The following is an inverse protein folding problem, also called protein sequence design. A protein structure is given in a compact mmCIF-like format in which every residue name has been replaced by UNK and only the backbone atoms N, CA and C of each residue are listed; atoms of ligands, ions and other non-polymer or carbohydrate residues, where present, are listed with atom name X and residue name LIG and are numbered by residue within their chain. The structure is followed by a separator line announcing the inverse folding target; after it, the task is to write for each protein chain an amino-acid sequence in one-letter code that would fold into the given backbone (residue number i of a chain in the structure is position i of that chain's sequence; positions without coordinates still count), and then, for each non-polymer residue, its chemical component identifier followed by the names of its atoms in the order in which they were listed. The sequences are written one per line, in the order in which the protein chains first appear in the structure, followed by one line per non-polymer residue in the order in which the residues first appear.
data_IF_781993057149
#
_entry.id   IF_781993057149
#
_cell.length_a   1.000
_cell.length_b   1.000
_cell.length_c   1.000
_cell.angle_alpha   90.00
_cell.angle_beta   90.00
_cell.angle_gamma   90.00
#
_symmetry.space_group_name_H-M   'P 1'
#
loop_
_entity.id
_entity.type
_entity.pdbx_description
1 polymer ?
#
# COMPACT_ATOMS: atom_id res chain seq x y z
N UNK A 1 25.88 -12.13 17.12
CA UNK A 1 25.66 -13.34 15.70
C UNK A 1 24.86 -13.25 14.96
N UNK A 2 25.49 -13.68 14.03
CA UNK A 2 24.79 -14.28 12.48
C UNK A 2 22.98 -14.34 12.47
N UNK A 3 22.61 -13.22 11.98
CA UNK A 3 20.81 -13.01 11.50
C UNK A 3 21.00 -13.38 9.64
N UNK A 4 22.21 -14.09 9.05
CA UNK A 4 21.63 -14.81 7.66
C UNK A 4 20.84 -15.64 7.67
N UNK A 5 19.82 -15.26 8.10
CA UNK A 5 18.34 -15.89 7.53
C UNK A 5 18.66 -16.54 6.22
N UNK A 6 18.54 -18.08 6.85
CA UNK A 6 18.72 -18.67 5.35
C UNK A 6 17.16 -18.94 4.88
N UNK A 7 17.36 -18.17 3.86
CA UNK A 7 15.88 -18.22 3.15
C UNK A 7 16.19 -19.53 2.23
N UNK A 8 15.30 -19.93 3.02
CA UNK A 8 15.16 -21.61 1.94
C UNK A 8 13.34 -21.67 2.08
N UNK A 9 12.67 -21.85 0.86
CA UNK A 9 11.70 -22.26 0.09
C UNK A 9 10.13 -21.99 1.15
N UNK A 10 10.42 -20.53 1.29
CA UNK A 10 8.69 -20.08 1.04
C UNK A 10 9.08 -18.67 0.91
N UNK A 11 8.59 -18.02 -0.20
CA UNK A 11 8.94 -16.28 -0.49
C UNK A 11 7.75 -15.70 -0.43
N UNK A 12 7.65 -15.98 1.27
CA UNK A 12 5.55 -15.65 1.38
C UNK A 12 6.34 -14.85 2.67
N UNK A 13 6.07 -13.46 2.63
CA UNK A 13 5.88 -12.23 3.89
C UNK A 13 5.24 -13.04 4.67
N UNK A 14 5.83 -12.79 6.29
CA UNK A 14 4.50 -12.71 7.57
C UNK A 14 3.95 -11.50 7.69
N UNK A 15 2.30 -11.93 8.68
CA UNK A 15 1.69 -10.92 8.67
C UNK A 15 2.58 -9.61 9.58
N UNK A 16 3.51 -9.96 10.42
CA UNK A 16 4.14 -8.63 10.82
C UNK A 16 5.06 -7.61 9.78
N UNK A 17 5.63 -8.62 9.00
CA UNK A 17 6.14 -7.84 8.31
C UNK A 17 5.18 -7.34 7.01
N UNK A 18 4.28 -7.96 6.71
CA UNK A 18 3.08 -6.94 5.84
C UNK A 18 2.77 -5.47 6.64
N UNK A 19 2.40 -5.49 7.81
CA UNK A 19 2.62 -4.19 8.60
C UNK A 19 3.39 -3.26 8.09
N UNK A 20 4.55 -3.66 8.70
CA UNK A 20 5.33 -2.60 8.66
C UNK A 20 5.98 -2.59 7.00
N UNK A 21 5.70 -3.56 5.77
CA UNK A 21 5.37 -3.43 4.30
C UNK A 21 4.44 -2.30 3.68
N UNK A 22 3.04 -2.73 4.86
CA UNK A 22 1.91 -1.56 4.31
C UNK A 22 2.14 -0.33 4.51
N UNK A 23 2.95 -0.07 6.19
CA UNK A 23 3.18 1.40 6.59
C UNK A 23 4.28 2.11 5.93
N UNK A 24 5.29 1.36 5.58
CA UNK A 24 6.27 1.76 4.15
C UNK A 24 5.35 2.08 2.76
N UNK A 25 4.55 1.45 2.39
CA UNK A 25 4.08 2.18 1.36
C UNK A 25 3.12 2.84 1.27
N UNK A 26 2.64 3.24 2.13
CA UNK A 26 1.51 4.05 2.48
C UNK A 26 2.79 5.53 2.70
N UNK A 27 3.80 5.69 3.28
CA UNK A 27 4.57 6.72 3.47
C UNK A 27 5.18 7.18 2.09
N UNK A 28 5.41 5.96 1.31
CA UNK A 28 6.22 6.84 0.06
C UNK A 28 5.12 7.05 -0.78
N UNK A 29 3.93 6.60 -0.66
CA UNK A 29 2.81 7.20 -1.95
C UNK A 29 2.76 8.88 -1.36
N UNK A 30 2.65 8.83 0.24
CA UNK A 30 2.34 10.04 0.51
C UNK A 30 3.63 11.03 0.14
N UNK A 31 4.96 10.68 0.43
CA UNK A 31 5.98 11.42 -0.08
C UNK A 31 5.90 11.75 -1.66
N UNK A 32 5.47 11.17 -2.33
CA UNK A 32 5.15 11.26 -3.86
C UNK A 32 4.04 11.70 -4.14
N UNK A 33 3.09 11.87 -3.27
CA UNK A 33 1.85 12.92 -3.67
C UNK A 33 1.94 14.22 -2.75
N UNK A 34 3.05 14.31 -2.05
CA UNK A 34 3.51 15.74 -1.25
C UNK A 34 4.19 16.20 -2.47
N UNK A 35 5.01 15.68 -2.98
CA UNK A 35 5.88 16.37 -4.01
C UNK A 35 5.16 16.29 -5.23
N UNK A 36 4.43 15.68 -6.12
CA UNK A 36 3.78 15.58 -7.08
C UNK A 36 2.94 16.49 -7.06
N UNK A 37 2.43 16.60 -5.78
CA UNK A 37 0.85 17.41 -5.41
C UNK A 37 1.43 19.30 -5.79
N UNK A 38 2.84 19.31 -5.44
CA UNK A 38 3.48 20.80 -6.29
C UNK A 38 4.07 20.79 -7.75
N UNK A 39 3.60 19.59 -8.73
CA UNK A 39 4.13 19.52 -9.86
C UNK A 39 2.45 18.66 -10.88
N UNK A 40 1.38 19.21 -10.48
CA UNK A 40 -0.15 18.45 -10.52
C UNK A 40 -0.28 18.84 -12.08
N UNK A 41 0.69 19.50 -12.96
CA UNK A 41 0.20 19.49 -14.47
C UNK A 41 0.65 18.81 -15.21
N UNK A 42 2.11 17.48 -14.59
CA UNK A 42 2.82 16.38 -14.98
C UNK A 42 1.64 15.42 -15.00
N UNK A 43 0.67 14.71 -16.02
CA UNK A 43 0.48 14.10 -16.37
C UNK A 43 0.06 12.37 -16.23
N UNK A 44 -1.18 11.89 -16.35
CA UNK A 44 -1.12 10.28 -16.01
C UNK A 44 -0.66 9.33 -15.70
N UNK A 45 0.35 9.49 -16.74
CA UNK A 45 1.64 8.76 -17.14
C UNK A 45 2.79 8.88 -16.04
N UNK A 46 2.92 9.68 -15.87
CA UNK A 46 4.52 10.11 -14.71
C UNK A 46 4.29 9.23 -13.07
N UNK A 47 2.52 9.71 -12.95
CA UNK A 47 1.92 8.64 -11.76
C UNK A 47 2.43 7.44 -11.73
N UNK A 48 1.12 6.73 -12.97
CA UNK A 48 1.52 5.37 -13.00
C UNK A 48 2.97 4.73 -12.99
N UNK A 49 3.43 5.55 -14.04
CA UNK A 49 5.32 5.15 -13.53
C UNK A 49 5.89 4.73 -12.17
N UNK A 50 5.45 6.27 -11.56
CA UNK A 50 5.69 6.47 -10.11
C UNK A 50 5.33 4.78 -9.20
N UNK A 51 4.48 4.68 -9.80
CA UNK A 51 3.35 4.01 -8.52
C UNK A 51 3.96 1.87 -8.72
N UNK A 52 4.55 2.09 -9.92
CA UNK A 52 5.16 1.34 -10.58
C UNK A 52 6.35 0.59 -10.00
N UNK A 53 7.30 1.94 -9.98
CA UNK A 53 8.56 1.71 -9.53
C UNK A 53 8.48 1.60 -7.74
N UNK A 54 7.81 2.19 -6.81
CA UNK A 54 7.24 1.86 -5.66
C UNK A 54 7.46 0.45 -5.52
N UNK A 55 6.13 0.08 -6.29
CA UNK A 55 5.87 -1.32 -5.84
C UNK A 55 7.10 -2.69 -6.59
N UNK A 56 7.95 -1.84 -7.56
CA UNK A 56 9.03 -2.42 -7.71
C UNK A 56 10.02 -2.75 -6.88
N UNK A 57 10.70 -1.29 -6.30
CA UNK A 57 11.23 -1.25 -5.25
C UNK A 57 11.07 -2.06 -3.89
N UNK A 58 9.47 -2.16 -3.68
CA UNK A 58 9.18 -2.63 -2.57
C UNK A 58 9.38 -4.26 -2.50
N UNK A 59 8.82 -4.80 -3.85
CA UNK A 59 9.33 -6.30 -4.67
C UNK A 59 10.84 -6.90 -4.19
N UNK A 60 11.87 -5.77 -4.86
CA UNK A 60 13.40 -5.92 -4.73
C UNK A 60 13.43 -5.56 -3.09
N UNK A 61 13.47 -4.45 -2.25
CA UNK A 61 13.05 -4.91 -0.92
C UNK A 61 13.32 -5.83 0.34
N UNK A 62 12.09 -6.47 0.01
CA UNK A 62 11.62 -7.83 0.64
C UNK A 62 11.90 -9.00 0.19
N UNK A 63 12.37 -9.20 -1.10
CA UNK A 63 12.77 -10.27 -2.17
C UNK A 63 11.89 -11.09 -2.23
N UNK A 64 11.02 -10.73 -2.18
CA UNK A 64 9.98 -11.82 -2.99
C UNK A 64 9.66 -11.84 -4.58
N UNK A 65 8.67 -12.77 -5.40
CA UNK A 65 8.22 -12.52 -6.63
C UNK A 65 6.72 -11.78 -7.13
N UNK A 66 6.76 -11.55 -8.08
CA UNK A 66 5.62 -10.66 -8.66
C UNK A 66 5.43 -10.47 -9.94
N UNK A 67 4.44 -11.16 -10.72
CA UNK A 67 4.26 -10.68 -12.21
C UNK A 67 4.00 -9.08 -12.51
N UNK A 68 4.75 -8.93 -13.03
CA UNK A 68 4.85 -7.32 -13.62
C UNK A 68 3.07 -6.84 -14.21
N UNK A 69 2.71 -8.09 -15.14
CA UNK A 69 1.60 -7.43 -15.72
C UNK A 69 0.67 -7.07 -14.37
N UNK A 70 0.61 -8.15 -13.17
CA UNK A 70 -0.72 -7.55 -12.05
C UNK A 70 0.48 -6.27 -11.20
N UNK A 71 1.72 -5.97 -11.10
CA UNK A 71 1.89 -4.99 -11.04
C UNK A 71 1.90 -3.66 -11.73
N UNK A 72 1.86 -4.04 -12.98
CA UNK A 72 1.01 -2.80 -13.80
C UNK A 72 -0.44 -2.17 -13.07
N UNK A 73 -1.62 -3.28 -12.94
CA UNK A 73 -2.36 -3.64 -12.90
C UNK A 73 -2.87 -3.04 -11.30
N UNK A 74 -1.83 -3.23 -10.48
CA UNK A 74 -2.41 -2.66 -9.25
C UNK A 74 -2.04 -0.81 -8.65
N UNK A 75 -0.73 -0.97 -9.59
CA UNK A 75 -0.12 0.40 -9.55
C UNK A 75 -1.36 1.72 -10.40
N UNK A 76 -2.33 0.97 -11.24
CA UNK A 76 -3.25 2.10 -11.94
C UNK A 76 -4.31 2.17 -11.14
N UNK A 77 -4.44 0.92 -9.86
CA UNK A 77 -6.02 0.85 -8.67
C UNK A 77 -5.54 1.50 -7.72
N UNK A 78 -3.86 1.70 -7.25
CA UNK A 78 -3.52 2.30 -6.64
C UNK A 78 -3.71 3.65 -6.63
N UNK A 79 -2.87 4.07 -8.16
CA UNK A 79 -3.46 5.57 -8.53
C UNK A 79 -5.01 6.24 -8.27
N UNK A 80 -5.58 5.51 -8.79
CA UNK A 80 -6.97 5.57 -8.56
C UNK A 80 -7.49 6.27 -7.11
N UNK A 81 -7.42 5.25 -6.04
CA UNK A 81 -7.18 5.18 -4.86
C UNK A 81 -6.50 6.47 -4.43
N UNK A 82 -5.21 6.51 -4.62
CA UNK A 82 -4.73 8.12 -4.31
C UNK A 82 -5.34 9.25 -4.41
N UNK A 83 -5.83 9.02 -5.92
CA UNK A 83 -6.06 10.50 -6.89
C UNK A 83 -7.65 10.53 -5.87
N UNK A 84 -8.53 9.41 -5.51
CA UNK A 84 -9.35 9.97 -4.88
C UNK A 84 -9.47 10.42 -3.34
N UNK A 85 -8.42 10.04 -3.03
CA UNK A 85 -7.89 10.75 -1.51
C UNK A 85 -7.89 12.50 -1.84
N UNK A 86 -6.40 12.03 -2.83
CA UNK A 86 -6.17 13.56 -2.76
C UNK A 86 -6.79 14.77 -3.59
N UNK A 87 -8.31 14.71 -3.92
CA UNK A 87 -9.34 15.69 -4.14
C UNK A 87 -9.97 16.20 -3.09
N UNK A 88 -9.31 16.22 -1.52
CA UNK A 88 -9.44 16.97 -0.76
C UNK A 88 -8.65 17.63 -0.17
N UNK A 89 -8.91 18.98 -0.16
CA UNK A 89 -8.08 20.12 0.15
C UNK A 89 -7.78 20.30 1.62
N UNK A 90 -6.24 19.78 1.82
CA UNK A 90 -5.18 19.42 3.07
C UNK A 90 -5.61 18.35 3.31
N UNK A 91 -6.06 17.14 2.59
CA UNK A 91 -5.99 15.63 2.61
C UNK A 91 -4.62 15.24 3.47
N UNK A 92 -2.98 15.89 3.24
CA UNK A 92 -2.26 15.46 3.34
C UNK A 92 -1.66 15.90 5.24
N UNK A 93 -2.34 16.79 5.48
CA UNK A 93 -2.62 17.30 6.88
C UNK A 93 -3.67 16.42 7.62
N UNK A 94 -4.58 15.57 7.40
CA UNK A 94 -5.66 14.77 7.94
C UNK A 94 -5.57 13.70 8.27
N UNK A 95 -5.43 13.50 9.45
CA UNK A 95 -5.15 12.03 10.04
C UNK A 95 -5.96 11.03 9.88
N UNK A 96 -7.25 11.64 9.66
CA UNK A 96 -8.85 10.89 9.58
C UNK A 96 -8.76 10.22 7.94
N UNK A 97 -8.03 11.30 6.95
CA UNK A 97 -7.87 10.57 5.61
C UNK A 97 -6.77 10.14 5.31
N UNK A 98 -5.67 9.77 5.72
CA UNK A 98 -4.35 8.94 5.83
C UNK A 98 -4.89 8.11 5.99
N UNK A 99 -5.93 7.20 7.32
CA UNK A 99 -5.68 6.70 8.08
C UNK A 99 -6.89 5.61 6.64
N UNK A 100 -7.66 6.55 6.53
CA UNK A 100 -8.63 5.84 5.28
C UNK A 100 -7.71 5.25 4.44
N UNK A 101 -7.27 6.08 3.49
CA UNK A 101 -5.95 5.85 2.76
C UNK A 101 -5.00 4.64 2.93
N UNK A 102 -4.72 4.47 4.29
CA UNK A 102 -3.75 3.10 4.41
C UNK A 102 -4.64 1.98 4.59
N UNK A 103 -5.85 2.20 4.82
CA UNK A 103 -6.99 1.23 4.82
C UNK A 103 -6.97 0.61 3.70
N UNK A 104 -7.45 1.55 2.48
CA UNK A 104 -8.03 1.13 1.46
C UNK A 104 -6.72 0.55 0.60
N UNK A 105 -5.51 1.02 0.96
CA UNK A 105 -4.29 0.33 0.44
C UNK A 105 -4.08 -0.92 1.01
N UNK A 106 -3.98 -1.70 2.03
CA UNK A 106 -4.17 -2.51 3.04
C UNK A 106 -5.51 -3.48 2.15
N UNK A 107 -6.51 -3.76 1.98
CA UNK A 107 -7.12 -3.93 0.99
C UNK A 107 -7.09 -4.55 -0.49
N UNK A 108 -6.64 -3.12 -0.96
CA UNK A 108 -6.36 -3.47 -2.25
C UNK A 108 -5.36 -4.27 -2.80
N UNK A 109 -3.94 -4.03 -1.66
CA UNK A 109 -2.75 -5.07 -1.68
C UNK A 109 -3.13 -6.51 -1.71
N UNK A 110 -4.18 -6.54 -0.44
CA UNK A 110 -4.63 -8.01 0.00
C UNK A 110 -5.59 -8.83 -1.36
N UNK A 111 -6.18 -7.81 -1.93
CA UNK A 111 -7.31 -8.29 -3.33
C UNK A 111 -5.96 -8.62 -4.10
N UNK A 112 -5.12 -8.26 -4.46
CA UNK A 112 -3.89 -8.13 -5.38
C UNK A 112 -3.09 -8.97 -5.02
N UNK A 113 -2.93 -9.68 -3.75
CA UNK A 113 -1.88 -10.97 -3.04
C UNK A 113 -0.31 -10.41 -3.38
N UNK A 114 -0.52 -8.61 -2.72
CA UNK A 114 0.90 -8.17 -2.89
C UNK A 114 1.19 -7.71 -1.99
N UNK A 115 1.83 -8.01 -0.96
CA UNK A 115 2.77 -9.20 -1.46
C UNK A 115 2.36 -10.00 -1.11
N UNK A 116 2.95 -11.45 -1.70
CA UNK A 116 2.37 -12.55 -1.34
C UNK A 116 2.69 -12.89 0.37
N UNK A 117 1.83 -13.05 0.78
CA UNK A 117 1.63 -13.07 2.45
C UNK A 117 1.04 -14.13 2.73
N UNK A 118 1.77 -14.96 4.04
CA UNK A 118 1.62 -16.36 4.31
C UNK A 118 0.42 -15.90 5.00
N UNK A 119 -0.75 -16.61 4.95
CA UNK A 119 -1.95 -16.42 5.47
C UNK A 119 -2.28 -16.73 7.45
N UNK A 120 -1.37 -15.74 8.19
CA UNK A 120 -1.57 -16.43 9.63
C UNK A 120 -2.00 -15.32 10.06
N UNK A 121 -2.34 -15.60 11.61
CA UNK A 121 -3.20 -14.82 12.76
C UNK A 121 -2.90 -13.48 12.76
N UNK A 122 -1.40 -12.93 12.71
CA UNK A 122 -1.03 -11.83 12.54
C UNK A 122 -1.59 -11.05 11.58
N UNK A 123 -1.23 -11.63 10.10
CA UNK A 123 -1.93 -10.62 8.84
C UNK A 123 -3.33 -10.22 8.81
N UNK A 124 -4.09 -11.66 9.48
CA UNK A 124 -5.30 -11.56 9.26
C UNK A 124 -6.26 -10.37 10.64
N UNK A 125 -5.80 -10.20 11.63
CA UNK A 125 -5.09 -9.09 12.64
C UNK A 125 -5.48 -7.94 11.67
N UNK A 126 -4.69 -7.79 11.04
CA UNK A 126 -4.16 -6.21 10.22
C UNK A 126 -5.16 -5.97 9.28
N UNK A 127 -5.70 -7.29 8.62
CA UNK A 127 -7.03 -6.99 7.42
C UNK A 127 -7.92 -6.67 8.67
N UNK A 128 -8.48 -7.63 9.61
CA UNK A 128 -9.69 -7.60 10.45
C UNK A 128 -9.31 -5.44 11.26
N UNK A 129 -8.41 -5.41 11.20
CA UNK A 129 -8.11 -3.77 12.09
C UNK A 129 -8.49 -2.93 10.53
N UNK A 130 -8.07 -3.04 9.51
CA UNK A 130 -8.49 -2.40 8.12
C UNK A 130 -9.78 -2.31 7.74
N UNK A 131 -10.42 -3.79 8.01
CA UNK A 131 -12.19 -3.39 7.79
C UNK A 131 -12.94 -2.86 8.93
N UNK A 132 -12.75 -3.27 10.12
CA UNK A 132 -13.43 -2.34 11.13
C UNK A 132 -13.46 -0.96 10.86
N UNK A 133 -11.69 -0.33 10.86
CA UNK A 133 -11.95 0.64 10.37
C UNK A 133 -12.57 1.41 9.34
N UNK A 134 -12.85 0.52 8.48
CA UNK A 134 -13.68 0.89 6.96
C UNK A 134 -15.06 1.47 7.61
N UNK A 135 -15.36 0.41 8.11
CA UNK A 135 -17.09 -0.01 8.85
C UNK A 135 -17.52 0.77 9.92
N UNK A 136 -16.64 1.43 10.99
CA UNK A 136 -16.43 2.34 11.84
C UNK A 136 -17.09 3.77 11.18
N UNK A 137 -15.83 3.98 10.32
CA UNK A 137 -15.81 5.25 9.67
C UNK A 137 -17.24 6.05 8.18
N UNK A 138 -17.55 4.87 7.94
CA UNK A 138 -18.63 4.72 7.35
C UNK A 138 -20.00 4.82 8.33
N UNK A 139 -20.14 4.33 9.64
CA UNK A 139 -21.06 3.94 10.66
C UNK A 139 -20.86 5.82 10.92
N UNK A 140 -19.94 6.91 11.65
CA UNK A 140 -19.91 7.49 11.78
C UNK A 140 -20.37 9.09 11.42
N UNK A 141 -20.58 8.91 9.73
CA UNK A 141 -21.72 10.01 8.78
C UNK A 141 -22.55 9.93 8.62
N UNK A 142 -24.01 9.15 9.49
CA UNK A 142 -25.37 9.03 9.89
C UNK A 142 -25.94 9.88 10.69
#
# INVERSE_FOLDING_TARGET
MDKYNERREDDVLNGEEFDSFSQEMTDIIYDIKTEMGTYAEMGIDIEEKAFYDILAHMRDKYQFTYEDDKMLALAKEMKAVVDNTSKYPDWSKRDDIKAKLKVELILLLHKHKFPPVANDDVYMGVLAQAENFKQHHINTLH
#
